data_IF_108434959276
#
_entry.id   IF_108434959276
#
_cell.length_a   1.000
_cell.length_b   1.000
_cell.length_c   1.000
_cell.angle_alpha   90.00
_cell.angle_beta   90.00
_cell.angle_gamma   90.00
#
_symmetry.space_group_name_H-M   'P 1'
#
loop_
_entity.id
_entity.type
_entity.pdbx_description
1 polymer ?
#
# COMPACT_ATOMS: atom_id res chain seq x y z
N UNK A 1 -6.02 13.65 28.74
CA UNK A 1 -6.76 14.85 28.47
C UNK A 1 -7.72 15.06 29.21
N UNK A 2 -8.72 16.51 29.51
CA UNK A 2 -9.84 16.30 30.28
C UNK A 2 -11.34 15.60 29.00
N UNK A 3 -11.53 15.02 29.14
CA UNK A 3 -12.82 14.58 28.56
C UNK A 3 -12.24 13.21 27.56
N UNK A 4 -12.71 11.83 27.86
CA UNK A 4 -13.23 10.64 27.18
C UNK A 4 -13.40 10.51 26.23
N UNK A 5 -14.02 11.96 25.40
CA UNK A 5 -14.43 11.63 24.00
C UNK A 5 -14.44 13.01 23.18
N UNK A 6 -14.17 12.69 22.01
CA UNK A 6 -14.03 13.94 21.33
C UNK A 6 -15.25 14.60 20.63
N UNK A 7 -14.86 16.12 21.05
CA UNK A 7 -16.19 17.16 20.78
C UNK A 7 -16.20 18.12 19.44
N UNK A 8 -17.24 18.75 19.30
CA UNK A 8 -17.12 19.49 17.91
C UNK A 8 -16.37 20.25 18.03
N UNK A 9 -15.66 20.94 19.20
CA UNK A 9 -15.04 21.93 19.76
C UNK A 9 -13.41 22.14 19.40
N UNK A 10 -12.77 20.39 18.89
CA UNK A 10 -11.87 20.20 18.83
C UNK A 10 -11.30 20.61 17.42
N UNK A 11 -12.66 20.57 16.51
CA UNK A 11 -12.79 20.88 14.97
C UNK A 11 -13.01 22.52 14.84
N UNK A 12 -13.20 23.11 15.64
CA UNK A 12 -13.63 24.53 15.56
C UNK A 12 -12.48 25.40 15.30
N UNK A 13 -11.11 25.46 15.29
CA UNK A 13 -10.15 26.41 14.78
C UNK A 13 -9.45 26.66 16.41
N UNK A 14 -10.20 26.75 17.22
CA UNK A 14 -10.38 27.75 18.52
C UNK A 14 -9.07 26.83 19.37
N UNK A 15 -9.04 27.05 20.87
CA UNK A 15 -8.30 26.82 21.67
C UNK A 15 -8.27 25.05 22.32
N UNK A 16 -9.15 24.78 21.94
CA UNK A 16 -9.36 23.16 22.21
C UNK A 16 -8.44 22.55 20.74
N UNK A 17 -8.58 22.85 19.77
CA UNK A 17 -8.03 22.45 18.26
C UNK A 17 -6.65 22.47 18.68
N UNK A 18 -6.16 23.68 19.22
CA UNK A 18 -4.45 23.97 19.20
C UNK A 18 -4.36 22.86 20.44
N UNK A 19 -5.14 22.95 21.08
CA UNK A 19 -4.67 21.74 22.66
C UNK A 19 -4.36 20.23 22.08
N UNK A 20 -5.28 19.97 20.44
CA UNK A 20 -5.05 18.51 20.10
C UNK A 20 -3.92 18.64 19.34
N UNK A 21 -3.93 19.85 18.79
CA UNK A 21 -2.65 19.78 18.05
C UNK A 21 -1.05 19.77 18.77
N UNK A 22 -1.18 20.32 20.01
CA UNK A 22 -0.01 20.48 20.83
C UNK A 22 0.34 19.00 21.31
N UNK A 23 -0.99 18.63 22.14
CA UNK A 23 -0.77 17.68 23.20
C UNK A 23 -0.80 16.05 22.62
N UNK A 24 -0.96 16.03 21.12
CA UNK A 24 -1.82 14.42 20.47
C UNK A 24 -0.56 14.85 18.90
N UNK A 25 -0.79 15.31 18.48
CA UNK A 25 -0.38 15.41 17.22
C UNK A 25 1.24 15.79 16.64
N UNK A 26 1.74 16.85 17.64
CA UNK A 26 2.93 17.30 17.36
C UNK A 26 3.52 16.17 18.62
N UNK A 27 3.16 15.68 19.74
CA UNK A 27 3.68 14.65 20.49
C UNK A 27 4.44 13.68 19.51
N UNK A 28 3.14 12.77 19.06
CA UNK A 28 3.90 11.65 18.20
C UNK A 28 4.55 12.09 16.76
N UNK A 29 4.13 13.17 16.05
CA UNK A 29 4.85 13.25 15.00
C UNK A 29 5.95 14.32 14.89
N UNK A 30 6.78 14.51 16.16
CA UNK A 30 7.66 15.59 16.64
C UNK A 30 8.72 15.45 15.39
N UNK A 31 8.68 16.86 14.92
CA UNK A 31 9.83 16.95 14.24
C UNK A 31 10.18 18.93 13.90
N UNK A 32 11.35 19.25 13.56
CA UNK A 32 11.63 20.78 13.48
C UNK A 32 10.95 21.49 12.55
N UNK A 33 9.97 20.57 11.46
CA UNK A 33 9.74 21.57 10.51
C UNK A 33 8.10 21.55 11.39
N UNK A 34 7.51 20.74 11.73
CA UNK A 34 6.26 20.78 11.96
C UNK A 34 5.80 21.32 13.18
N UNK A 35 6.88 21.52 14.23
CA UNK A 35 7.11 22.72 15.45
C UNK A 35 6.67 23.81 14.66
N UNK A 36 6.80 24.25 13.51
CA UNK A 36 6.67 25.65 12.89
C UNK A 36 5.27 26.28 13.35
N UNK A 37 4.36 25.42 13.18
CA UNK A 37 2.95 25.30 12.95
C UNK A 37 2.42 26.60 12.22
N UNK A 38 3.27 26.84 11.22
CA UNK A 38 2.27 27.95 10.11
C UNK A 38 1.30 27.25 9.49
N UNK A 39 0.84 27.60 8.36
CA UNK A 39 0.24 27.43 7.42
C UNK A 39 0.56 26.22 6.34
N UNK A 40 1.71 26.39 6.03
CA UNK A 40 2.40 25.54 5.37
C UNK A 40 3.71 24.91 5.66
N UNK A 41 4.09 23.89 5.70
CA UNK A 41 5.48 23.11 5.57
C UNK A 41 6.53 23.32 4.72
N UNK A 42 7.48 24.08 5.23
CA UNK A 42 8.36 24.59 4.32
C UNK A 42 9.44 22.98 4.08
N UNK A 43 9.87 22.89 2.91
CA UNK A 43 10.32 21.70 2.45
C UNK A 43 11.98 22.17 1.88
N UNK A 44 12.76 21.49 2.04
CA UNK A 44 14.10 21.16 1.37
C UNK A 44 14.37 19.81 0.47
N UNK A 45 14.42 20.37 -1.06
CA UNK A 45 14.35 18.99 -1.78
C UNK A 45 15.19 19.17 -2.86
N UNK A 46 15.81 18.20 -3.19
CA UNK A 46 17.31 18.40 -4.24
C UNK A 46 17.13 17.76 -6.01
N UNK A 47 15.89 17.15 -6.19
CA UNK A 47 15.90 16.85 -7.03
C UNK A 47 14.68 16.42 -7.71
N UNK A 48 14.61 15.59 -8.74
CA UNK A 48 12.74 15.86 -9.00
C UNK A 48 12.33 14.96 -8.44
N UNK A 49 10.80 15.20 -7.75
CA UNK A 49 9.71 14.82 -6.82
C UNK A 49 8.85 13.72 -7.25
N UNK A 50 8.50 12.72 -6.62
CA UNK A 50 7.36 11.91 -6.96
C UNK A 50 6.23 12.61 -5.37
N UNK A 51 5.20 12.09 -5.86
CA UNK A 51 4.15 12.98 -4.86
C UNK A 51 2.66 11.86 -5.50
N UNK A 52 2.26 11.58 -4.16
CA UNK A 52 1.18 10.54 -4.25
C UNK A 52 -0.09 11.26 -3.36
N UNK A 53 -1.08 10.97 -3.21
CA UNK A 53 -2.12 10.97 -2.21
C UNK A 53 -3.09 9.79 -2.20
N UNK A 54 -3.38 9.34 -1.01
CA UNK A 54 -4.48 7.91 -0.93
C UNK A 54 -5.27 8.84 0.72
N UNK A 55 -6.77 8.15 0.76
CA UNK A 55 -7.49 8.15 1.49
C UNK A 55 -7.93 6.90 1.72
N UNK A 56 -7.64 6.36 3.68
CA UNK A 56 -7.95 5.58 4.29
C UNK A 56 -9.27 5.23 4.80
N UNK A 57 -10.21 4.31 4.49
CA UNK A 57 -11.56 4.22 5.30
C UNK A 57 -11.41 2.73 5.82
N UNK A 58 -10.55 1.91 6.33
CA UNK A 58 -10.67 0.29 6.36
C UNK A 58 -11.36 0.37 7.49
N UNK A 59 -12.22 -0.87 7.91
CA UNK A 59 -13.50 -0.92 9.10
C UNK A 59 -12.87 -2.76 8.81
N UNK A 60 -12.54 -3.03 10.28
CA UNK A 60 -12.11 -2.30 11.43
C UNK A 60 -11.13 -1.05 11.33
N UNK A 61 -10.88 -0.20 12.50
CA UNK A 61 -10.16 0.69 12.12
C UNK A 61 -7.99 0.02 13.12
N UNK A 62 -8.58 -1.06 13.79
CA UNK A 62 -7.47 -1.59 13.96
C UNK A 62 -7.83 -2.83 13.94
N UNK A 63 -6.69 -4.01 13.35
CA UNK A 63 -7.64 -5.51 12.72
C UNK A 63 -5.75 -6.31 13.24
N UNK A 64 -5.83 -6.99 12.82
CA UNK A 64 -4.36 -8.40 13.18
C UNK A 64 -3.34 -7.90 12.24
N UNK A 65 -1.89 -7.39 12.85
CA UNK A 65 -1.07 -6.76 11.39
C UNK A 65 -1.16 -5.19 11.59
N UNK A 66 -2.02 -4.38 12.18
CA UNK A 66 -2.18 -2.94 11.56
C UNK A 66 -3.58 -2.26 12.12
N UNK A 67 -3.31 -1.09 11.98
CA UNK A 67 -4.34 -0.42 12.37
C UNK A 67 -4.24 0.90 10.84
N UNK A 68 -5.60 1.30 10.87
CA UNK A 68 -5.55 2.74 10.35
C UNK A 68 -4.54 3.72 9.95
N UNK A 69 -3.98 4.01 11.23
CA UNK A 69 -2.88 4.96 11.20
C UNK A 69 -1.31 4.21 10.64
N UNK A 70 -1.36 2.63 10.94
CA UNK A 70 -0.25 1.92 10.50
C UNK A 70 -0.27 1.98 8.38
N UNK A 71 -1.47 2.11 7.94
CA UNK A 71 -2.20 1.95 6.90
C UNK A 71 -1.63 3.12 5.87
N UNK A 72 -2.50 4.44 6.85
CA UNK A 72 -2.17 5.31 6.27
C UNK A 72 -0.78 6.24 6.06
N UNK A 73 0.24 5.69 6.53
CA UNK A 73 1.80 5.82 6.71
C UNK A 73 2.16 5.07 5.37
N UNK A 74 2.26 3.59 5.66
CA UNK A 74 2.80 3.12 4.65
C UNK A 74 2.00 2.77 3.56
N UNK A 75 0.74 2.46 3.21
CA UNK A 75 0.59 3.00 1.79
C UNK A 75 0.79 4.35 0.78
N UNK A 76 0.90 5.68 1.75
CA UNK A 76 1.26 6.58 0.55
C UNK A 76 3.09 6.63 0.86
N UNK A 77 3.71 6.02 1.77
CA UNK A 77 5.29 6.11 1.37
C UNK A 77 5.48 4.79 0.13
N UNK A 78 4.48 4.02 0.48
CA UNK A 78 4.81 2.85 -0.57
C UNK A 78 4.26 3.58 -2.08
N UNK A 79 3.22 3.63 -2.49
CA UNK A 79 3.27 4.34 -3.45
C UNK A 79 4.57 5.59 -4.10
N UNK A 80 4.41 6.63 -2.96
CA UNK A 80 5.61 7.48 -3.39
C UNK A 80 7.16 6.71 -4.36
N UNK A 81 7.50 5.34 -3.40
CA UNK A 81 8.33 4.42 -3.46
C UNK A 81 8.06 3.96 -4.83
N UNK A 82 7.28 3.77 -5.41
CA UNK A 82 6.15 2.85 -6.45
C UNK A 82 7.21 3.95 -8.06
N UNK A 83 7.39 5.22 -7.68
CA UNK A 83 7.97 5.53 -8.65
C UNK A 83 9.62 6.15 -8.92
N UNK A 84 9.98 4.93 -8.33
CA UNK A 84 11.41 4.91 -7.81
C UNK A 84 12.28 6.09 -7.12
N UNK A 85 11.32 7.26 -6.26
CA UNK A 85 11.77 7.76 -5.32
C UNK A 85 11.79 7.43 -3.70
N UNK A 86 12.80 8.23 -3.03
CA UNK A 86 12.70 7.95 -1.76
C UNK A 86 12.22 8.87 -0.80
N UNK A 87 10.73 8.58 -0.54
CA UNK A 87 9.69 9.47 0.22
C UNK A 87 10.80 10.20 1.39
N UNK A 88 10.36 11.31 1.62
CA UNK A 88 10.92 12.12 2.75
C UNK A 88 9.97 13.01 4.12
N UNK A 89 8.60 13.27 2.93
CA UNK A 89 7.57 13.90 4.10
C UNK A 89 6.40 13.18 3.94
N UNK A 90 5.28 13.66 5.04
CA UNK A 90 4.18 13.21 4.37
C UNK A 90 3.06 14.49 5.37
N UNK A 91 2.46 14.34 4.79
CA UNK A 91 1.27 15.38 5.33
C UNK A 91 -0.10 14.50 5.62
N UNK A 92 -1.00 14.99 6.77
CA UNK A 92 -1.78 14.36 7.60
C UNK A 92 -3.14 15.06 7.42
N UNK A 93 -4.60 14.80 6.63
CA UNK A 93 -5.35 15.26 7.08
C UNK A 93 -6.46 13.69 7.99
N UNK A 94 -6.93 14.44 9.17
CA UNK A 94 -8.02 13.73 9.93
C UNK A 94 -9.04 14.28 9.66
N UNK A 95 -10.37 13.06 8.92
CA UNK A 95 -11.66 13.84 9.41
C UNK A 95 -12.46 12.23 11.12
N UNK A 96 -12.03 13.54 11.47
CA UNK A 96 -13.01 12.37 12.69
C UNK A 96 -14.54 13.01 13.11
N UNK A 97 -15.47 11.62 13.41
CA UNK A 97 -16.66 11.86 13.66
C UNK A 97 -16.77 12.55 15.59
N UNK A 98 -17.79 13.18 15.86
CA UNK A 98 -17.83 13.76 17.12
C UNK A 98 -18.20 12.47 17.83
N UNK A 99 -17.87 12.21 19.56
CA UNK A 99 -17.86 11.11 19.93
C UNK A 99 -16.67 10.01 19.60
N UNK A 100 -15.94 10.25 18.96
CA UNK A 100 -14.73 9.36 19.09
C UNK A 100 -14.28 9.28 20.54
N UNK A 101 -13.77 7.97 20.86
CA UNK A 101 -12.65 7.58 21.65
C UNK A 101 -11.74 8.27 21.75
N UNK A 102 -11.04 9.33 22.71
CA UNK A 102 -9.89 9.90 22.77
C UNK A 102 -8.64 8.97 22.79
N UNK A 103 -8.71 7.50 23.52
CA UNK A 103 -8.24 6.48 23.49
C UNK A 103 -7.52 6.16 22.21
N UNK A 104 -8.97 6.01 21.10
CA UNK A 104 -8.73 5.73 19.95
C UNK A 104 -8.00 6.38 18.62
N UNK A 105 -8.09 7.33 18.85
CA UNK A 105 -7.25 8.16 18.38
C UNK A 105 -6.26 8.60 18.80
N UNK A 106 -5.53 8.47 20.05
CA UNK A 106 -3.96 8.25 20.36
C UNK A 106 -3.52 7.13 20.02
N UNK A 107 -4.18 6.13 20.60
CA UNK A 107 -3.51 5.12 19.57
C UNK A 107 -3.19 4.91 18.09
N UNK A 108 -3.95 5.73 17.21
CA UNK A 108 -4.27 5.70 15.79
C UNK A 108 -2.51 6.57 15.77
N UNK A 109 -2.96 7.99 16.24
CA UNK A 109 -1.73 9.17 15.96
C UNK A 109 -0.56 8.16 16.45
N UNK A 110 -0.43 7.50 17.55
CA UNK A 110 0.86 7.07 18.21
C UNK A 110 0.95 6.11 16.74
N UNK A 111 0.67 5.31 15.97
CA UNK A 111 1.12 4.58 15.55
C UNK A 111 1.42 4.71 13.78
N UNK A 112 0.84 5.58 14.17
CA UNK A 112 1.36 6.59 12.36
C UNK A 112 3.00 7.38 12.94
N UNK A 113 2.90 7.59 14.01
CA UNK A 113 4.46 7.88 14.56
C UNK A 113 5.60 7.19 14.74
N UNK A 114 5.03 5.74 15.05
CA UNK A 114 5.81 4.65 14.74
C UNK A 114 6.30 4.45 13.68
N UNK A 115 5.31 4.04 12.78
CA UNK A 115 5.31 3.98 11.17
C UNK A 115 6.11 4.92 10.39
N UNK A 116 6.38 6.44 10.71
CA UNK A 116 6.53 7.01 10.32
C UNK A 116 8.06 7.16 10.20
N UNK A 117 8.60 6.59 11.47
CA UNK A 117 10.12 6.85 12.29
C UNK A 117 10.21 5.78 11.56
N UNK A 118 9.75 3.96 11.11
CA UNK A 118 10.01 3.19 10.88
C UNK A 118 10.63 3.21 9.50
N UNK A 119 9.83 3.73 8.80
CA UNK A 119 10.02 4.20 7.24
C UNK A 119 10.87 5.21 6.65
N UNK A 120 11.63 5.98 8.29
CA UNK A 120 12.47 7.67 7.90
C UNK A 120 11.85 8.25 7.22
N UNK A 121 10.67 8.62 7.34
CA UNK A 121 9.84 9.65 6.88
C UNK A 121 9.31 10.56 7.90
N UNK A 122 8.84 12.14 7.23
CA UNK A 122 8.29 12.94 8.74
C UNK A 122 7.17 13.32 8.24
N UNK A 123 6.02 13.58 9.06
CA UNK A 123 5.24 14.03 9.17
C UNK A 123 5.00 15.43 9.36
N UNK A 124 5.04 16.44 8.46
CA UNK A 124 5.43 17.68 8.28
C UNK A 124 4.15 18.97 8.32
N UNK A 125 3.38 18.81 7.92
CA UNK A 125 1.91 19.52 7.71
C UNK A 125 0.38 18.64 8.42
N UNK A 126 -0.67 18.82 8.59
CA UNK A 126 -1.55 18.53 8.50
C UNK A 126 -2.73 18.68 9.08
N UNK A 127 -4.36 18.98 8.97
CA UNK A 127 -5.61 19.55 9.02
C UNK A 127 -6.21 18.60 10.17
N UNK A 128 -7.03 18.86 10.75
CA UNK A 128 -8.22 18.02 11.92
C UNK A 128 -9.67 18.67 11.01
N UNK A 129 -10.58 17.92 10.83
CA UNK A 129 -11.60 18.24 10.85
C UNK A 129 -12.66 17.06 11.85
N UNK A 130 -13.66 18.07 12.82
CA UNK A 130 -14.69 17.09 13.26
C UNK A 130 -16.12 17.18 12.55
N UNK A 131 -16.40 16.23 12.33
CA UNK A 131 -17.75 16.08 11.78
C UNK A 131 -18.89 15.77 12.91
N UNK A 132 -20.07 16.31 12.56
CA UNK A 132 -21.12 15.75 13.74
C UNK A 132 -21.21 14.28 13.26
N UNK A 133 -21.94 13.55 14.44
CA UNK A 133 -22.39 12.11 14.45
C UNK A 133 -23.24 11.92 13.55
N UNK A 134 -22.66 10.56 12.95
CA UNK A 134 -23.27 9.87 11.32
C UNK A 134 -22.92 10.60 10.38
N UNK A 135 -21.75 11.70 10.26
CA UNK A 135 -21.97 12.03 9.07
C UNK A 135 -20.19 11.46 8.35
N UNK A 136 -19.32 11.02 9.18
CA UNK A 136 -18.58 10.19 8.90
C UNK A 136 -18.49 8.86 10.08
N UNK A 137 -17.80 7.89 9.37
CA UNK A 137 -17.96 6.04 10.78
C UNK A 137 -16.40 6.28 11.30
N UNK A 138 -16.65 6.66 12.14
CA UNK A 138 -15.09 7.05 13.12
C UNK A 138 -13.97 8.09 12.82
N UNK A 139 -13.05 7.49 11.80
CA UNK A 139 -11.67 8.02 11.65
C UNK A 139 -11.88 7.86 9.77
N UNK A 140 -11.72 8.73 9.37
CA UNK A 140 -10.75 8.60 7.89
C UNK A 140 -9.65 9.55 7.93
N UNK A 141 -8.92 8.76 7.72
CA UNK A 141 -7.33 9.47 7.52
C UNK A 141 -6.61 9.41 5.56
N UNK A 142 -6.78 10.97 5.26
CA UNK A 142 -5.49 11.19 4.09
C UNK A 142 -4.53 11.45 4.52
N UNK A 143 -3.85 11.03 3.41
CA UNK A 143 -1.97 10.95 3.62
C UNK A 143 -1.55 11.77 2.16
N UNK A 144 -0.86 12.58 2.00
CA UNK A 144 -0.18 12.84 1.02
C UNK A 144 1.27 12.89 0.85
N UNK A 145 1.87 12.12 0.12
CA UNK A 145 3.86 11.71 0.46
C UNK A 145 4.16 12.59 -0.55
N UNK A 146 5.47 13.04 -0.13
CA UNK A 146 6.55 13.42 -1.06
C UNK A 146 8.06 12.93 -1.18
N UNK A 147 8.20 12.49 -2.01
CA UNK A 147 9.78 12.13 -2.22
C UNK A 147 10.56 12.53 -3.08
N UNK A 148 12.08 12.16 -3.48
CA UNK A 148 13.24 12.58 -4.17
C UNK A 148 13.20 11.30 -5.29
N UNK A 149 13.12 11.50 -6.18
CA UNK A 149 13.13 10.12 -7.48
C UNK A 149 14.71 9.99 -7.78
N UNK A 150 15.17 8.65 -7.14
CA UNK A 150 16.53 8.71 -7.00
C UNK A 150 16.91 7.78 -8.22
N UNK A 151 16.47 7.60 -9.77
CA UNK A 151 17.02 6.81 -10.77
C UNK A 151 16.73 7.60 -11.80
N UNK A 152 16.85 7.13 -13.22
CA UNK A 152 16.51 8.26 -14.52
C UNK A 152 16.77 6.59 -15.72
N UNK A 153 16.05 6.27 -16.21
CA UNK A 153 14.79 6.80 -15.99
C UNK A 153 13.54 6.12 -14.64
N UNK A 154 12.74 6.68 -14.41
CA UNK A 154 12.14 6.24 -13.26
C UNK A 154 11.06 5.06 -13.56
N UNK A 155 10.68 3.91 -12.79
CA UNK A 155 9.97 3.10 -12.83
C UNK A 155 8.39 3.93 -13.56
N UNK A 156 7.62 2.91 -13.91
CA UNK A 156 6.42 3.59 -15.18
C UNK A 156 5.69 2.64 -14.98
N UNK A 157 4.12 2.39 -14.99
CA UNK A 157 3.49 1.11 -15.56
C UNK A 157 3.66 0.97 -17.37
N UNK A 158 3.80 1.83 -18.18
CA UNK A 158 3.75 2.08 -19.37
C UNK A 158 5.36 1.22 -19.87
N UNK A 159 6.46 0.90 -19.08
CA UNK A 159 7.73 0.72 -19.16
C UNK A 159 7.81 -0.80 -19.03
N UNK A 160 7.14 -1.60 -19.33
CA UNK A 160 7.07 -3.15 -19.04
C UNK A 160 7.22 -3.70 -20.52
N UNK A 161 8.04 -4.02 -20.84
CA UNK A 161 8.49 -4.67 -22.35
C UNK A 161 8.90 -6.15 -22.46
N UNK A 162 7.92 -6.70 -23.70
CA UNK A 162 8.74 -8.04 -24.05
C UNK A 162 9.78 -8.90 -23.78
N UNK A 163 9.95 -9.70 -22.90
CA UNK A 163 10.88 -10.32 -22.51
C UNK A 163 11.22 -10.19 -20.99
N UNK A 164 10.60 -9.11 -20.15
CA UNK A 164 10.63 -8.57 -18.98
C UNK A 164 10.01 -10.17 -18.13
N UNK A 165 11.05 -9.92 -16.83
CA UNK A 165 10.13 -10.94 -16.09
C UNK A 165 9.27 -10.32 -15.11
N UNK A 166 8.47 -10.80 -14.39
CA UNK A 166 7.40 -10.76 -13.27
C UNK A 166 7.70 -11.01 -12.66
N UNK A 167 8.04 -10.24 -10.93
CA UNK A 167 8.22 -10.38 -9.67
C UNK A 167 7.37 -10.37 -9.02
N UNK A 168 6.90 -10.82 -8.05
CA UNK A 168 6.48 -10.42 -6.59
C UNK A 168 6.98 -9.87 -5.33
N UNK A 169 6.71 -9.17 -3.97
CA UNK A 169 7.87 -9.66 -3.03
C UNK A 169 7.04 -10.90 -1.79
N UNK A 170 6.37 -11.10 -2.17
CA UNK A 170 6.03 -12.23 -1.14
C UNK A 170 4.48 -12.87 -1.22
N UNK A 171 3.82 -13.39 -0.63
CA UNK A 171 2.38 -13.80 -0.92
C UNK A 171 1.53 -12.69 -0.94
N UNK A 172 0.30 -12.94 -1.25
CA UNK A 172 -1.10 -12.43 -1.87
C UNK A 172 -2.10 -12.65 -1.15
N UNK A 173 -3.02 -11.77 -0.51
CA UNK A 173 -4.63 -11.73 -0.28
C UNK A 173 -4.36 -11.76 1.65
N UNK A 174 -3.24 -11.55 2.26
CA UNK A 174 -3.11 -11.52 3.18
C UNK A 174 -3.93 -10.39 4.25
N UNK A 175 -3.73 -9.08 3.48
CA UNK A 175 -4.59 -8.10 4.06
C UNK A 175 -5.55 -8.25 3.86
N UNK A 176 -6.37 -8.28 2.76
CA UNK A 176 -7.78 -8.35 2.17
C UNK A 176 -8.93 -9.61 3.35
N UNK A 177 -8.07 -11.05 3.07
CA UNK A 177 -8.52 -12.29 4.02
C UNK A 177 -8.47 -11.54 5.85
N UNK A 178 -7.73 -11.08 6.07
CA UNK A 178 -7.44 -10.30 7.93
C UNK A 178 -8.59 -9.70 7.64
N UNK A 179 -8.98 -8.40 7.11
CA UNK A 179 -9.56 -7.28 7.51
C UNK A 179 -11.10 -8.34 7.20
N UNK A 180 -11.39 -8.99 6.51
CA UNK A 180 -12.91 -9.69 6.14
C UNK A 180 -13.35 -11.07 7.32
N UNK A 181 -12.36 -11.48 7.64
CA UNK A 181 -12.09 -12.36 9.15
C UNK A 181 -12.19 -11.83 9.86
N UNK A 182 -11.40 -10.79 10.13
CA UNK A 182 -12.02 -9.74 11.72
C UNK A 182 -13.70 -9.31 11.71
N UNK A 183 -13.89 -8.53 10.66
CA UNK A 183 -15.07 -8.22 10.25
C UNK A 183 -16.40 -8.79 10.72
N UNK A 184 -16.46 -10.07 9.97
CA UNK A 184 -17.27 -11.03 10.05
C UNK A 184 -17.11 -12.64 11.43
N UNK A 185 -16.20 -11.89 12.01
CA UNK A 185 -16.05 -12.26 13.36
C UNK A 185 -15.20 -14.02 13.08
N UNK A 186 -14.82 -14.08 12.46
CA UNK A 186 -14.24 -15.83 11.55
C UNK A 186 -13.08 -15.70 12.18
N UNK A 187 -12.64 -16.40 13.35
CA UNK A 187 -11.86 -17.22 13.88
C UNK A 187 -10.90 -18.32 12.79
N UNK A 188 -10.18 -18.16 11.62
CA UNK A 188 -9.78 -19.15 11.00
C UNK A 188 -8.78 -20.09 12.07
N UNK A 189 -8.28 -21.04 11.75
CA UNK A 189 -7.62 -22.06 12.67
C UNK A 189 -6.18 -21.47 12.76
N UNK A 190 -5.85 -20.75 11.80
CA UNK A 190 -4.22 -20.05 11.41
C UNK A 190 -4.92 -18.30 11.81
N UNK A 191 -3.56 -17.92 12.16
CA UNK A 191 -3.34 -16.45 12.89
C UNK A 191 -2.92 -15.56 11.46
N UNK A 192 -4.16 -15.24 10.28
CA UNK A 192 -4.07 -14.27 9.11
C UNK A 192 -4.11 -12.91 10.11
N UNK A 193 -2.63 -12.48 9.39
CA UNK A 193 -2.19 -10.70 9.78
C UNK A 193 -2.21 -10.13 8.55
N UNK A 194 -2.87 -8.75 8.45
CA UNK A 194 -2.35 -7.83 7.70
C UNK A 194 -0.76 -7.63 7.21
N UNK A 195 -0.51 -7.65 6.27
CA UNK A 195 1.43 -7.43 5.62
C UNK A 195 1.23 -5.83 5.82
N UNK A 196 0.26 -4.86 5.91
CA UNK A 196 0.58 -3.40 5.75
C UNK A 196 2.27 -3.12 6.58
N UNK A 197 3.18 -3.10 5.52
CA UNK A 197 4.26 -1.82 5.55
C UNK A 197 4.96 -1.24 5.09
N UNK A 198 5.97 -0.32 5.03
CA UNK A 198 6.63 0.69 4.50
C UNK A 198 7.40 -0.50 3.48
N UNK A 199 7.81 -0.30 2.34
CA UNK A 199 8.43 -0.72 1.46
C UNK A 199 9.52 -0.14 0.61
N UNK A 200 9.94 0.84 1.14
CA UNK A 200 10.54 1.77 0.85
C UNK A 200 12.59 1.67 0.72
N UNK A 201 12.32 1.04 1.91
CA UNK A 201 13.94 0.55 1.83
C UNK A 201 14.26 -0.42 1.13
N UNK A 202 12.82 -1.51 0.77
CA UNK A 202 12.80 -2.53 -0.36
C UNK A 202 13.64 -2.18 -1.49
N UNK A 203 12.41 -1.34 -1.94
CA UNK A 203 12.25 -0.73 -2.86
C UNK A 203 13.79 0.12 -3.41
N UNK A 204 14.12 0.71 -2.64
CA UNK A 204 15.14 1.60 -2.61
C UNK A 204 16.74 0.89 -3.07
N UNK A 205 16.54 -0.27 -2.24
CA UNK A 205 17.69 -1.52 -2.67
C UNK A 205 17.55 -1.83 -3.52
N UNK A 206 16.29 -2.64 -4.04
CA UNK A 206 16.36 -2.96 -5.79
C UNK A 206 16.74 -2.29 -6.88
N UNK A 207 16.42 -0.35 -6.62
CA UNK A 207 16.66 0.52 -7.53
C UNK A 207 18.69 0.97 -7.65
N UNK A 208 18.72 1.14 -6.84
CA UNK A 208 20.01 1.02 -6.42
C UNK A 208 21.37 -0.14 -6.67
N UNK A 209 21.04 -1.56 -5.93
CA UNK A 209 21.33 -2.42 -6.02
C UNK A 209 21.34 -3.31 -7.40
N UNK A 210 19.92 -3.45 -7.98
CA UNK A 210 20.03 -3.91 -8.90
C UNK A 210 20.01 -3.17 -10.60
N UNK A 211 18.94 -2.00 -10.10
CA UNK A 211 18.83 -0.84 -11.17
C UNK A 211 17.97 -1.46 -12.76
N UNK A 212 17.94 -0.99 -13.60
CA UNK A 212 17.11 -1.13 -14.28
C UNK A 212 15.82 -1.37 -14.60
N UNK A 213 15.28 -0.67 -13.35
CA UNK A 213 13.51 -1.70 -12.93
C UNK A 213 12.70 -0.88 -14.05
N UNK A 214 11.95 -1.63 -15.12
CA UNK A 214 11.33 -0.88 -15.95
C UNK A 214 9.19 -0.42 -14.89
N UNK A 215 9.10 -1.14 -13.86
CA UNK A 215 7.95 -0.94 -13.48
C UNK A 215 7.68 -1.64 -11.77
N UNK A 216 7.78 -0.57 -10.93
CA UNK A 216 6.35 -1.02 -9.61
C UNK A 216 5.86 -0.72 -9.46
N UNK A 217 5.39 -1.48 -8.74
CA UNK A 217 3.83 -1.11 -8.26
C UNK A 217 2.88 -2.26 -7.11
N UNK A 218 2.74 -1.59 -6.29
CA UNK A 218 1.88 -2.16 -5.10
C UNK A 218 0.18 -2.54 -5.32
N UNK A 219 -0.35 -4.07 -5.08
CA UNK A 219 -1.19 -4.75 -5.44
C UNK A 219 -2.44 -4.20 -4.56
N UNK A 220 -2.60 -2.91 -4.45
CA UNK A 220 -3.82 -2.84 -3.22
C UNK A 220 -5.55 -2.84 -3.81
N UNK A 221 -6.18 -2.23 -3.96
CA UNK A 221 -7.52 -2.37 -4.69
C UNK A 221 -7.47 -3.31 -5.90
N UNK A 222 -8.31 -4.45 -5.82
CA UNK A 222 -8.49 -5.19 -6.62
C UNK A 222 -7.34 -6.19 -7.09
N UNK A 223 -6.22 -6.12 -6.51
CA UNK A 223 -5.05 -6.93 -6.06
C UNK A 223 -4.11 -6.96 -7.20
N UNK A 224 -3.27 -8.16 -7.09
CA UNK A 224 -2.69 -8.61 -7.97
C UNK A 224 -3.14 -8.63 -9.69
N UNK A 225 -4.54 -9.13 -9.58
CA UNK A 225 -4.62 -9.13 -10.83
C UNK A 225 -4.75 -8.02 -11.55
N UNK A 226 -5.84 -7.05 -10.84
CA UNK A 226 -6.31 -5.72 -11.57
C UNK A 226 -5.16 -4.82 -11.78
N UNK A 227 -3.86 -4.55 -11.31
CA UNK A 227 -2.81 -4.20 -11.09
C UNK A 227 -2.22 -4.49 -12.28
N UNK A 228 -1.64 -6.14 -12.25
CA UNK A 228 -1.02 -6.57 -13.79
C UNK A 228 -1.91 -6.06 -14.74
N UNK A 229 -3.59 -5.91 -14.72
CA UNK A 229 -4.14 -5.54 -16.05
C UNK A 229 -3.78 -4.52 -16.48
N UNK A 230 -3.78 -3.53 -15.49
CA UNK A 230 -3.06 -1.98 -15.98
C UNK A 230 -2.04 -1.70 -16.26
N UNK A 231 -1.32 -2.68 -15.54
CA UNK A 231 0.58 -2.58 -16.60
C UNK A 231 0.19 -2.97 -17.49
N UNK A 232 -0.25 -4.36 -18.31
CA UNK A 232 -0.62 -4.83 -19.64
C UNK A 232 -1.11 -3.69 -20.17
N UNK A 233 -2.39 -2.77 -19.81
CA UNK A 233 -2.66 -1.69 -20.51
C UNK A 233 -1.97 -0.46 -20.20
N UNK A 234 -1.25 -0.36 -19.74
CA UNK A 234 -0.53 0.88 -19.97
C UNK A 234 0.83 1.14 -20.74
N UNK A 235 1.34 -0.64 -20.46
CA UNK A 235 2.72 -0.82 -21.31
C UNK A 235 2.24 -1.35 -22.88
N UNK A 236 0.87 -1.44 -22.75
CA UNK A 236 0.50 -1.92 -24.51
C UNK A 236 0.78 -3.46 -24.60
N UNK A 237 1.26 -4.29 -23.65
CA UNK A 237 1.81 -5.40 -23.39
C UNK A 237 1.15 -7.18 -23.13
N UNK A 238 1.25 -7.67 -23.13
CA UNK A 238 0.63 -9.04 -23.07
C UNK A 238 1.80 -9.54 -21.74
N UNK A 239 1.01 -9.82 -20.36
CA UNK A 239 1.47 -10.28 -19.27
C UNK A 239 1.19 -11.67 -19.13
N UNK A 240 2.18 -12.69 -19.23
CA UNK A 240 2.03 -14.05 -18.96
C UNK A 240 2.03 -14.48 -17.60
N UNK A 241 1.07 -14.94 -16.73
CA UNK A 241 1.45 -15.44 -15.26
C UNK A 241 1.10 -16.88 -14.99
N UNK A 242 2.09 -17.77 -14.29
CA UNK A 242 2.07 -18.69 -13.86
C UNK A 242 1.45 -19.15 -12.52
N UNK A 243 0.28 -19.84 -12.37
CA UNK A 243 -0.33 -19.52 -11.27
C UNK A 243 -0.18 -20.14 -10.01
N UNK A 244 0.69 -21.60 -10.45
CA UNK A 244 1.68 -22.38 -9.88
C UNK A 244 3.20 -21.28 -8.65
N UNK A 245 3.52 -20.10 -9.74
CA UNK A 245 4.27 -19.85 -8.91
C UNK A 245 4.18 -18.44 -7.95
N UNK A 246 2.44 -18.43 -7.90
CA UNK A 246 2.32 -17.24 -7.17
C UNK A 246 1.91 -17.46 -5.58
N UNK A 247 2.88 -17.14 -4.91
CA UNK A 247 2.89 -17.53 -3.32
C UNK A 247 1.57 -17.18 -2.69
N UNK A 248 0.79 -18.16 -2.06
CA UNK A 248 -0.27 -17.49 -1.10
C UNK A 248 -0.25 -18.49 0.15
N UNK A 249 -0.18 -17.89 1.22
CA UNK A 249 -0.36 -18.58 2.20
C UNK A 249 -1.34 -20.03 2.38
N UNK A 250 -1.72 -21.15 3.54
CA UNK A 250 -2.38 -21.82 3.31
C UNK A 250 -3.72 -21.32 3.72
N UNK A 251 -3.11 -20.88 4.69
CA UNK A 251 -4.17 -20.44 5.77
C UNK A 251 -5.20 -19.47 4.88
N UNK A 252 -4.76 -18.97 4.07
CA UNK A 252 -5.14 -17.63 2.57
C UNK A 252 -5.75 -18.26 1.72
N UNK A 253 -5.32 -18.94 1.13
CA UNK A 253 -5.74 -20.40 0.33
C UNK A 253 -7.24 -21.42 1.44
N UNK A 254 -7.06 -21.56 2.00
CA UNK A 254 -7.96 -22.18 3.01
C UNK A 254 -9.36 -20.98 3.30
N UNK A 255 -8.91 -19.53 4.03
CA UNK A 255 -9.96 -18.54 3.90
C UNK A 255 -10.42 -18.31 3.01
N UNK A 256 -9.98 -17.78 1.56
CA UNK A 256 -10.55 -17.56 0.41
C UNK A 256 -11.63 -18.62 -0.35
N UNK A 257 -11.29 -19.93 0.06
CA UNK A 257 -11.93 -20.99 -0.65
C UNK A 257 -13.31 -21.02 0.74
N UNK A 258 -13.22 -20.93 1.50
CA UNK A 258 -14.28 -21.36 2.29
C UNK A 258 -15.20 -19.81 2.52
N UNK A 259 -14.70 -18.89 2.04
CA UNK A 259 -15.97 -17.39 1.43
C UNK A 259 -15.69 -17.52 0.16
N UNK A 260 -15.46 -18.21 -0.87
CA UNK A 260 -15.89 -17.83 -2.07
C UNK A 260 -14.70 -16.76 -2.86
N UNK A 261 -13.82 -16.63 -2.57
CA UNK A 261 -12.84 -15.69 -2.77
C UNK A 261 -11.81 -15.70 -3.69
N UNK A 262 -11.17 -15.33 -4.76
CA UNK A 262 -9.59 -15.10 -4.79
C UNK A 262 -8.55 -14.24 -4.51
N UNK A 263 -7.49 -14.90 -3.81
CA UNK A 263 -6.54 -14.25 -3.15
C UNK A 263 -6.18 -12.99 -4.62
N UNK A 264 -6.16 -13.97 -5.64
CA UNK A 264 -5.22 -13.05 -6.80
C UNK A 264 -6.08 -11.39 -6.46
N UNK A 265 -7.58 -10.98 -5.72
CA UNK A 265 -8.03 -10.14 -5.82
C UNK A 265 -8.17 -8.86 -5.03
N UNK A 266 -7.72 -10.16 -3.91
CA UNK A 266 -7.85 -9.10 -2.71
C UNK A 266 -6.13 -8.20 -2.52
N UNK A 267 -6.75 -6.90 -1.69
CA UNK A 267 -5.82 -6.01 -1.37
C UNK A 267 -4.38 -6.46 -0.44
N UNK A 268 -3.57 -6.05 -1.09
CA UNK A 268 -2.65 -6.36 0.10
C UNK A 268 -1.62 -4.48 -0.03
N UNK A 269 -1.23 -4.76 1.72
CA UNK A 269 -0.53 -3.58 1.68
C UNK A 269 0.79 -3.34 2.13
N UNK A 270 1.63 -4.38 2.04
CA UNK A 270 3.23 -4.34 1.87
C UNK A 270 3.79 -5.68 1.25
N UNK A 271 3.47 -5.22 -0.24
CA UNK A 271 3.74 -6.62 -1.64
C UNK A 271 3.72 -5.06 -2.46
N UNK A 272 4.51 -5.90 -3.71
CA UNK A 272 4.83 -4.79 -4.68
C UNK A 272 5.11 -5.86 -5.74
N UNK A 273 4.78 -5.49 -7.23
CA UNK A 273 5.22 -5.90 -7.99
C UNK A 273 6.07 -5.17 -8.95
N UNK A 274 7.47 -6.00 -9.14
CA UNK A 274 8.68 -5.72 -9.82
C UNK A 274 8.91 -6.18 -11.32
N UNK A 275 8.79 -5.58 -12.42
CA UNK A 275 8.87 -5.84 -13.70
C UNK A 275 10.28 -5.27 -14.33
N UNK A 276 11.09 -5.85 -14.43
CA UNK A 276 12.53 -5.91 -15.20
C UNK A 276 13.15 -6.74 -16.20
N UNK A 277 14.45 -6.37 -16.94
CA UNK A 277 14.97 -7.13 -17.86
C UNK A 277 14.96 -8.71 -17.01
N UNK A 278 14.69 -9.98 -17.64
CA UNK A 278 15.12 -11.46 -17.72
C UNK A 278 16.57 -11.37 -16.37
N UNK A 279 17.84 -11.52 -17.31
CA UNK A 279 18.53 -11.49 -17.06
C UNK A 279 19.31 -11.04 -15.28
N UNK A 280 18.40 -9.95 -14.94
CA UNK A 280 18.51 -9.17 -13.79
C UNK A 280 17.28 -9.88 -12.77
N UNK A 281 16.51 -10.68 -13.09
CA UNK A 281 15.57 -11.34 -11.89
C UNK A 281 16.17 -12.24 -10.86
N UNK A 282 17.28 -13.12 -11.35
CA UNK A 282 17.86 -13.81 -10.08
C UNK A 282 18.39 -13.00 -9.05
N UNK A 283 18.95 -11.35 -9.39
CA UNK A 283 19.63 -10.82 -8.76
C UNK A 283 18.45 -10.06 -7.64
N UNK A 284 17.23 -9.23 -8.55
CA UNK A 284 16.15 -8.92 -8.07
C UNK A 284 15.46 -9.82 -6.58
N UNK A 285 15.28 -10.89 -7.05
CA UNK A 285 15.03 -11.82 -6.06
C UNK A 285 16.14 -12.13 -5.09
N UNK A 286 17.09 -12.44 -5.16
CA UNK A 286 18.45 -12.34 -3.91
C UNK A 286 17.95 -11.05 -3.06
N UNK A 287 18.31 -9.71 -3.89
CA UNK A 287 18.16 -8.74 -3.00
C UNK A 287 16.32 -8.53 -1.99
N UNK A 288 15.10 -8.95 -2.91
CA UNK A 288 14.26 -9.01 -1.92
C UNK A 288 14.11 -9.94 -0.83
N UNK A 289 14.38 -11.51 -1.01
CA UNK A 289 14.81 -12.49 0.10
C UNK A 289 15.90 -12.41 1.00
N UNK A 290 16.43 -11.17 0.69
CA UNK A 290 17.17 -10.61 2.40
C UNK A 290 16.51 -9.54 2.55
N UNK A 291 15.50 -9.26 2.62
CA UNK A 291 14.45 -8.63 3.50
C UNK A 291 13.54 -9.23 4.44
N UNK A 292 12.89 -9.75 5.40
CA UNK A 292 11.84 -9.82 5.96
C UNK A 292 10.45 -9.80 5.00
N UNK A 293 10.51 -8.75 4.40
CA UNK A 293 9.15 -8.45 3.87
C UNK A 293 9.36 -8.94 2.82
N UNK A 294 10.64 -9.56 2.22
CA UNK A 294 10.38 -10.29 0.68
C UNK A 294 10.98 -11.53 0.98
N UNK A 295 10.93 -12.16 1.71
CA UNK A 295 10.79 -13.22 2.02
C UNK A 295 10.49 -14.54 1.04
N UNK A 296 9.32 -14.17 0.57
CA UNK A 296 8.55 -15.30 0.05
C UNK A 296 8.22 -15.00 -1.11
N UNK A 297 9.46 -13.54 -1.87
CA UNK A 297 9.41 -12.91 -3.36
C UNK A 297 9.48 -14.03 -4.06
N UNK A 298 8.84 -14.21 -5.21
CA UNK A 298 8.99 -15.06 -6.26
C UNK A 298 8.59 -14.31 -7.54
N UNK A 299 9.32 -14.88 -8.59
CA UNK A 299 9.16 -14.55 -10.43
C UNK A 299 8.09 -15.77 -10.55
N UNK A 300 7.16 -14.88 -11.19
CA UNK A 300 5.29 -15.35 -11.50
C UNK A 300 5.08 -15.79 -12.99
N UNK A 301 6.28 -14.68 -13.65
CA UNK A 301 5.99 -14.37 -15.00
C UNK A 301 6.49 -13.63 -15.84
N UNK A 302 6.22 -13.39 -17.19
CA UNK A 302 7.04 -12.76 -18.15
C UNK A 302 6.07 -12.23 -19.04
N UNK A 303 6.43 -10.62 -19.74
CA UNK A 303 5.85 -10.13 -20.57
C UNK A 303 5.98 -10.74 -21.90
N UNK A 304 5.10 -10.35 -22.43
CA UNK A 304 4.83 -10.88 -24.12
C UNK A 304 4.78 -9.53 -24.72
N UNK A 305 5.46 -10.19 -26.06
CA UNK A 305 4.56 -9.08 -27.50
C UNK A 305 3.55 -9.84 -27.94
N UNK A 306 2.92 -8.71 -27.65
CA UNK A 306 1.18 -8.16 -28.21
C UNK A 306 0.68 -9.37 -29.67
N UNK A 307 1.81 -8.88 -30.41
CA UNK A 307 1.76 -9.45 -31.78
C UNK A 307 2.65 -10.83 -31.73
N UNK A 308 3.19 -11.39 -30.79
CA UNK A 308 3.60 -12.82 -30.75
C UNK A 308 2.44 -14.23 -30.87
N UNK A 309 2.77 -14.90 -31.39
CA UNK A 309 2.35 -16.63 -31.61
C UNK A 309 1.59 -16.77 -30.40
N UNK A 310 1.69 -15.96 -28.90
CA UNK A 310 1.79 -16.38 -27.87
C UNK A 310 -0.16 -16.12 -27.64
N UNK A 311 -0.18 -16.75 -26.32
CA UNK A 311 -1.82 -16.14 -26.04
C UNK A 311 -2.01 -14.89 -25.48
N UNK A 312 -3.26 -14.16 -26.08
CA UNK A 312 -3.35 -13.03 -25.28
C UNK A 312 -3.27 -11.73 -26.76
N UNK A 313 -3.84 -10.67 -26.14
CA UNK A 313 -3.70 -9.09 -26.97
C UNK A 313 -3.22 -7.96 -26.11
N UNK A 314 -2.94 -6.95 -26.75
CA UNK A 314 -1.81 -6.27 -25.80
C UNK A 314 -3.04 -5.45 -24.89
N UNK A 315 -2.86 -5.69 -23.50
CA UNK A 315 -3.46 -4.98 -22.53
C UNK A 315 -4.16 -6.50 -21.47
N UNK A 316 -3.85 -7.32 -21.64
CA UNK A 316 -4.32 -8.61 -21.78
C UNK A 316 -3.55 -9.24 -20.00
N UNK A 317 -3.71 -9.99 -19.20
CA UNK A 317 -2.96 -10.71 -18.39
C UNK A 317 -3.33 -12.33 -18.57
N UNK A 318 -2.71 -12.94 -18.97
CA UNK A 318 -3.04 -14.69 -18.97
C UNK A 318 -2.45 -15.35 -18.03
N UNK A 319 -3.12 -16.03 -17.24
CA UNK A 319 -3.13 -17.20 -16.60
C UNK A 319 -2.47 -18.48 -16.97
N UNK A 320 -1.24 -18.90 -16.35
CA UNK A 320 -1.29 -20.48 -17.15
C UNK A 320 -1.29 -21.22 -15.67
N UNK A 321 -2.53 -22.35 -15.65
CA UNK A 321 -3.26 -22.64 -14.67
C UNK A 321 -2.01 -23.84 -14.54
N UNK A 322 -1.94 -24.51 -13.26
CA UNK A 322 -1.47 -25.85 -12.63
C UNK A 322 -1.62 -26.86 -13.88
N UNK A 323 -3.08 -27.24 -14.53
CA UNK A 323 -3.60 -27.90 -15.56
C UNK A 323 -2.55 -27.76 -17.09
N UNK A 324 -1.75 -26.45 -17.36
CA UNK A 324 -1.06 -26.12 -18.12
C UNK A 324 -2.19 -25.65 -19.30
N UNK A 325 -3.68 -25.40 -18.99
CA UNK A 325 -4.46 -24.20 -19.59
C UNK A 325 -3.77 -23.25 -19.36
N UNK A 326 -4.90 -22.27 -20.38
CA UNK A 326 -4.74 -20.64 -20.00
C UNK A 326 -5.97 -20.25 -19.65
N UNK A 327 -6.21 -19.30 -18.77
CA UNK A 327 -7.83 -18.88 -18.48
C UNK A 327 -6.93 -16.94 -18.69
N UNK A 328 -8.07 -15.88 -19.02
CA UNK A 328 -8.02 -14.94 -18.69
C UNK A 328 -8.21 -13.95 -17.50
N UNK A 329 -7.39 -13.39 -17.22
CA UNK A 329 -7.43 -13.07 -15.56
C UNK A 329 -7.65 -11.52 -15.81
N UNK A 330 -8.63 -11.34 -15.59
CA UNK A 330 -9.80 -10.19 -16.02
C UNK A 330 -9.66 -9.13 -14.89
N UNK A 331 -10.12 -7.88 -14.95
CA UNK A 331 -10.37 -7.25 -14.25
C UNK A 331 -12.06 -7.28 -13.76
N UNK A 332 -12.10 -7.07 -12.24
CA UNK A 332 -13.58 -6.93 -11.79
C UNK A 332 -14.55 -5.98 -12.23
N UNK A 333 -15.79 -6.03 -12.39
CA UNK A 333 -16.73 -4.85 -12.44
C UNK A 333 -16.82 -4.53 -11.10
N UNK A 334 -16.38 -4.63 -10.01
CA UNK A 334 -16.77 -4.08 -8.77
C UNK A 334 -15.94 -4.39 -7.88
N UNK A 335 -15.70 -4.09 -7.05
CA UNK A 335 -14.86 -4.31 -5.50
C UNK A 335 -15.54 -5.23 -4.78
N UNK A 336 -15.03 -6.08 -4.48
CA UNK A 336 -15.18 -7.89 -3.84
C UNK A 336 -15.59 -7.05 -2.41
N UNK A 337 -14.78 -6.41 -1.89
CA UNK A 337 -14.84 -5.93 -0.63
C UNK A 337 -14.94 -4.42 -0.27
N UNK A 338 -16.39 -4.28 0.31
CA UNK A 338 -16.07 -2.48 0.79
C UNK A 338 -15.09 -2.25 1.86
N UNK A 339 -14.08 -1.23 1.89
CA UNK A 339 -13.82 -0.17 2.67
C UNK A 339 -12.52 -1.68 3.38
N UNK A 340 -11.66 -1.53 2.37
CA UNK A 340 -10.47 -2.73 2.98
C UNK A 340 -9.51 -1.92 3.34
N UNK A 341 -9.75 -1.00 2.75
CA UNK A 341 -8.00 -0.19 3.09
C UNK A 341 -8.70 1.11 3.24
#
# INVERSE_FOLDING_TARGET
MAGDTLLLDYGSGGKAAHRLIGELFLKHFDNPVLRTLDDAARLEMTGPLAMSTDSYVVDPLFFPGGDIGTLAVHGTVNDVAMLGARPRYLSCGFILEEGLDMEVLERIVTSMGNAAREAGVCIVTGDTKVVPRGMADKVFINTTGIGEIIVNPSPSGHSARPGDAVIISGTMGDHGLTILSHREGLNFSADVRSDSAALNGLTERLLLEVGDIHVLRDPTRGGLATTLNEIAGQSGAVLRIAERDIPVRDAVREGCSFLGLDPLYLANEGKLICILPQEKADAALAVLRQSPLGADAACIGTVLAPDGAGPGRAGQVILETPMGGHRLLSMLEGEQLPRIC
#
